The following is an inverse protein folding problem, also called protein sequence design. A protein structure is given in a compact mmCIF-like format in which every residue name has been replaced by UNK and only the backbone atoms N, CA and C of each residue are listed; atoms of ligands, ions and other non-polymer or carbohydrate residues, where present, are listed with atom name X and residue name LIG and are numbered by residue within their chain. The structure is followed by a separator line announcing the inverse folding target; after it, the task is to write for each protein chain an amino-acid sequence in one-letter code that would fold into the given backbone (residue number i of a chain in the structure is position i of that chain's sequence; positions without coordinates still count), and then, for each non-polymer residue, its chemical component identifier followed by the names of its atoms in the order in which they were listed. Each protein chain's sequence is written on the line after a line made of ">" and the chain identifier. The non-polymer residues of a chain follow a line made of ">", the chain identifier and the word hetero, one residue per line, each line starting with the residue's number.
data_IF_422563395755
#
_entry.id   IF_422563395755
#
_cell.length_a   1.000
_cell.length_b   1.000
_cell.length_c   1.000
_cell.angle_alpha   90.00
_cell.angle_beta   90.00
_cell.angle_gamma   90.00
#
_symmetry.space_group_name_H-M   'P 1'
#
loop_
_entity.id
_entity.type
_entity.pdbx_description
1 polymer ?
#
# COMPACT_ATOMS: atom_id res chain seq x y z
N UNK A 1 25.58 -17.89 32.56
CA UNK A 1 24.80 -16.54 33.30
C UNK A 1 25.61 -15.11 33.19
N UNK A 2 26.70 -15.01 32.36
CA UNK A 2 27.11 -13.64 31.84
C UNK A 2 26.90 -13.11 30.88
N UNK A 3 26.29 -13.46 29.82
CA UNK A 3 25.87 -13.39 28.60
C UNK A 3 24.22 -12.30 28.74
N UNK A 4 23.49 -13.32 29.56
CA UNK A 4 22.12 -13.24 29.99
C UNK A 4 21.69 -12.04 30.88
N UNK A 5 23.04 -11.36 31.69
CA UNK A 5 23.04 -10.13 32.82
C UNK A 5 23.26 -9.32 31.82
N UNK A 6 24.76 -9.21 30.87
CA UNK A 6 24.78 -8.00 30.03
C UNK A 6 23.57 -8.18 28.98
N UNK A 7 22.61 -8.73 28.69
CA UNK A 7 21.58 -8.82 27.57
C UNK A 7 20.29 -7.94 28.56
N UNK A 8 20.32 -8.32 29.99
CA UNK A 8 18.86 -8.20 30.52
C UNK A 8 19.39 -6.48 30.93
N UNK A 9 20.60 -5.95 31.32
CA UNK A 9 21.45 -4.78 31.44
C UNK A 9 20.60 -3.88 30.27
N UNK A 10 21.43 -4.19 28.68
CA UNK A 10 21.01 -3.55 27.79
C UNK A 10 19.52 -3.09 27.62
N UNK A 11 18.80 -4.09 27.67
CA UNK A 11 17.31 -4.36 27.94
C UNK A 11 16.80 -2.62 28.77
N UNK A 12 17.48 -3.36 30.16
CA UNK A 12 16.88 -1.73 31.11
C UNK A 12 16.94 -0.64 30.48
N UNK A 13 18.28 -0.50 29.69
CA UNK A 13 19.07 0.82 29.62
C UNK A 13 18.15 1.24 28.88
N UNK A 14 17.98 0.46 27.78
CA UNK A 14 17.16 0.71 26.68
C UNK A 14 15.40 1.61 27.00
N UNK A 15 15.20 0.95 28.01
CA UNK A 15 13.63 1.03 28.61
C UNK A 15 13.79 2.17 29.51
N UNK A 16 14.46 2.73 30.10
CA UNK A 16 14.89 4.18 30.78
C UNK A 16 15.17 4.86 29.98
N UNK A 17 15.16 4.96 28.89
CA UNK A 17 15.09 5.79 27.89
C UNK A 17 14.06 6.36 27.09
N UNK A 18 13.52 7.33 27.39
CA UNK A 18 12.65 8.27 26.83
C UNK A 18 12.28 8.12 25.09
N UNK A 19 13.73 8.98 24.79
CA UNK A 19 14.28 8.82 23.43
C UNK A 19 14.20 7.77 22.66
N UNK A 20 14.54 6.94 22.91
CA UNK A 20 14.86 5.55 22.29
C UNK A 20 13.45 5.23 22.34
N UNK A 21 12.60 4.76 23.18
CA UNK A 21 11.44 4.32 23.43
C UNK A 21 10.65 5.19 22.16
N UNK A 22 10.41 6.40 22.35
CA UNK A 22 9.69 7.27 21.49
C UNK A 22 9.80 6.70 19.80
N UNK A 23 11.45 6.58 19.76
CA UNK A 23 11.83 6.62 18.32
C UNK A 23 11.69 5.37 17.76
N UNK A 24 11.29 4.11 18.68
CA UNK A 24 11.85 2.51 18.30
C UNK A 24 10.18 2.40 18.25
N UNK A 25 9.44 3.09 19.20
CA UNK A 25 7.93 1.88 19.00
C UNK A 25 6.78 3.23 18.52
N UNK A 26 7.16 4.76 19.06
CA UNK A 26 5.81 5.37 18.58
C UNK A 26 6.18 6.09 16.96
N UNK A 27 7.23 6.10 16.84
CA UNK A 27 7.51 6.20 15.37
C UNK A 27 7.25 5.42 14.30
N UNK A 28 7.52 4.26 14.21
CA UNK A 28 6.98 3.13 12.96
C UNK A 28 5.38 3.46 13.30
N UNK A 29 4.69 3.26 14.16
CA UNK A 29 3.11 2.80 14.13
C UNK A 29 2.38 4.59 13.64
N UNK A 30 3.28 5.82 14.07
CA UNK A 30 2.74 7.13 13.35
C UNK A 30 2.99 6.91 12.12
N UNK A 31 4.09 6.70 11.46
CA UNK A 31 4.21 6.72 10.33
C UNK A 31 4.02 5.79 9.50
N UNK A 32 3.07 4.65 9.65
CA UNK A 32 2.59 3.74 9.32
C UNK A 32 0.75 4.42 9.22
N UNK A 33 0.32 4.92 9.81
CA UNK A 33 -1.18 6.36 10.53
C UNK A 33 -0.57 6.91 9.24
N UNK A 34 0.09 7.67 8.93
CA UNK A 34 0.42 8.79 8.07
C UNK A 34 0.48 8.32 6.49
N UNK A 35 1.71 7.72 6.72
CA UNK A 35 1.34 7.05 5.11
C UNK A 35 0.29 6.14 4.47
N UNK A 36 -0.10 5.47 5.38
CA UNK A 36 -1.44 4.35 5.41
C UNK A 36 -2.49 5.51 5.16
N UNK A 37 -3.10 6.10 5.57
CA UNK A 37 -3.74 7.27 5.06
C UNK A 37 -3.73 8.15 4.34
N UNK A 38 -2.30 8.54 3.79
CA UNK A 38 -2.11 9.56 3.06
C UNK A 38 -1.98 8.85 1.53
N UNK A 39 -1.32 7.68 1.28
CA UNK A 39 -1.49 7.07 0.38
C UNK A 39 -2.42 6.08 -0.12
N UNK A 40 -3.54 5.73 1.08
CA UNK A 40 -4.37 4.99 0.37
C UNK A 40 -4.91 4.93 -1.34
N UNK A 41 -5.31 5.80 -1.39
CA UNK A 41 -6.01 6.17 -3.03
C UNK A 41 -4.96 5.68 -3.91
N UNK A 42 -3.43 5.38 -3.90
CA UNK A 42 -2.60 4.59 -4.19
C UNK A 42 -2.62 3.12 -4.87
N UNK A 43 -3.29 2.61 -3.63
CA UNK A 43 -3.05 1.28 -3.36
C UNK A 43 -4.44 0.28 -4.12
N UNK A 44 -5.97 1.27 -4.39
CA UNK A 44 -6.33 0.77 -4.83
C UNK A 44 -7.78 -0.13 -3.88
N UNK A 45 -7.55 -0.82 -3.10
CA UNK A 45 -7.76 -1.85 -2.20
C UNK A 45 -7.84 -1.19 -0.75
N UNK A 46 -9.07 -1.20 -0.21
CA UNK A 46 -9.58 -0.91 0.80
C UNK A 46 -10.47 -0.20 1.81
N UNK A 47 -10.80 0.87 1.15
CA UNK A 47 -12.11 1.49 1.93
C UNK A 47 -13.13 0.54 1.55
N UNK A 48 -14.21 -0.15 1.90
CA UNK A 48 -15.35 0.26 1.40
C UNK A 48 -14.99 1.71 1.16
N UNK A 49 -15.59 1.64 -0.35
CA UNK A 49 -15.69 3.35 -1.36
C UNK A 49 -17.39 2.91 -0.44
N UNK A 50 -17.33 3.83 0.14
CA UNK A 50 -18.95 4.56 0.38
C UNK A 50 -19.00 4.89 -0.96
N UNK A 51 -19.77 4.32 -1.99
CA UNK A 51 -20.34 4.36 -3.04
C UNK A 51 -20.89 5.54 -3.05
N UNK A 52 -20.15 7.18 -2.88
CA UNK A 52 -20.65 8.43 -3.34
C UNK A 52 -21.32 8.62 -4.92
N UNK A 53 -23.03 8.08 -4.42
CA UNK A 53 -23.67 8.32 -5.20
C UNK A 53 -23.05 9.45 -5.84
N UNK A 54 -23.34 9.87 -7.60
CA UNK A 54 -23.15 10.68 -8.51
C UNK A 54 -24.03 11.52 -8.33
N UNK A 55 -24.31 12.93 -7.78
CA UNK A 55 -25.20 14.17 -7.90
C UNK A 55 -25.02 14.16 -9.48
N UNK A 56 -26.34 13.86 -10.19
CA UNK A 56 -26.64 14.31 -11.49
C UNK A 56 -27.92 15.14 -12.01
N UNK A 57 -27.51 16.48 -12.36
CA UNK A 57 -28.53 17.08 -13.21
C UNK A 57 -28.57 16.76 -14.31
N UNK A 58 -29.88 16.44 -14.32
CA UNK A 58 -30.84 15.76 -16.02
C UNK A 58 -31.00 17.26 -16.41
N UNK A 59 -31.25 17.73 -17.75
CA UNK A 59 -31.60 18.73 -17.92
C UNK A 59 -32.21 18.26 -19.74
N UNK A 60 -33.28 18.64 -19.74
CA UNK A 60 -33.89 18.65 -21.15
C UNK A 60 -34.13 19.94 -22.02
N UNK A 61 -34.00 20.13 -23.05
CA UNK A 61 -34.18 21.06 -24.18
C UNK A 61 -35.33 20.57 -24.55
N UNK A 62 -36.23 21.76 -25.15
CA UNK A 62 -37.40 22.06 -26.10
C UNK A 62 -38.87 22.12 -25.11
N UNK A 63 -39.98 22.84 -26.34
CA UNK A 63 -41.18 22.92 -25.71
C UNK A 63 -41.17 21.34 -24.72
N UNK A 64 -42.04 21.59 -23.90
CA UNK A 64 -42.00 20.50 -22.97
C UNK A 64 -41.70 19.96 -21.93
N UNK A 65 -40.28 20.11 -21.83
CA UNK A 65 -39.15 19.89 -20.74
C UNK A 65 -39.40 18.63 -20.58
N UNK A 66 -39.01 17.41 -21.04
CA UNK A 66 -39.62 16.04 -20.25
C UNK A 66 -38.10 15.09 -21.32
N UNK A 67 -38.00 14.19 -19.76
CA UNK A 67 -37.30 13.39 -20.02
C UNK A 67 -37.74 11.91 -20.50
N UNK A 68 -36.71 11.60 -21.53
CA UNK A 68 -37.13 10.55 -22.36
C UNK A 68 -37.49 9.07 -20.93
N UNK A 69 -39.10 8.37 -21.43
CA UNK A 69 -39.39 7.58 -20.67
C UNK A 69 -38.26 6.39 -20.57
N UNK A 70 -37.43 6.17 -21.42
CA UNK A 70 -36.47 4.98 -21.85
C UNK A 70 -34.96 5.48 -21.40
N UNK A 71 -34.54 6.49 -20.93
CA UNK A 71 -33.72 7.28 -20.37
C UNK A 71 -34.15 6.88 -18.77
N UNK A 72 -35.33 7.72 -18.49
CA UNK A 72 -35.75 7.43 -16.98
C UNK A 72 -35.49 6.41 -16.50
N UNK A 73 -36.22 5.15 -17.30
CA UNK A 73 -35.90 3.97 -17.06
C UNK A 73 -34.58 3.15 -16.32
N UNK A 74 -33.56 3.61 -17.68
CA UNK A 74 -32.03 3.73 -17.08
C UNK A 74 -31.85 3.57 -15.75
N UNK A 75 -32.10 5.26 -15.63
CA UNK A 75 -31.66 6.20 -14.63
C UNK A 75 -31.71 5.88 -13.17
N UNK A 76 -33.36 5.06 -12.92
CA UNK A 76 -34.45 4.83 -12.04
C UNK A 76 -34.00 3.18 -12.04
N UNK A 77 -33.35 2.45 -12.06
CA UNK A 77 -32.87 1.07 -12.38
C UNK A 77 -32.48 0.89 -11.04
N UNK A 78 -32.18 -0.67 -9.97
CA UNK A 78 -31.67 -0.96 -9.18
C UNK A 78 -30.26 -0.65 -9.00
N UNK A 79 -29.34 -1.12 -10.91
CA UNK A 79 -28.43 -0.77 -10.41
C UNK A 79 -27.66 0.75 -10.27
N UNK A 80 -28.45 1.22 -11.34
CA UNK A 80 -27.61 2.62 -11.46
C UNK A 80 -28.54 3.78 -10.18
N UNK A 81 -29.27 3.23 -9.23
CA UNK A 81 -29.72 4.23 -8.15
C UNK A 81 -28.79 4.22 -7.10
N UNK A 82 -27.61 3.02 -6.86
CA UNK A 82 -26.69 2.60 -6.41
C UNK A 82 -25.43 3.44 -6.48
N UNK A 83 -25.27 4.10 -7.58
CA UNK A 83 -24.44 4.64 -8.19
C UNK A 83 -24.79 6.27 -8.24
N UNK A 84 -26.10 6.81 -8.76
CA UNK A 84 -26.42 7.89 -9.37
C UNK A 84 -27.23 8.77 -8.17
N UNK A 85 -27.61 9.80 -8.02
CA UNK A 85 -28.55 10.58 -7.54
C UNK A 85 -28.97 11.54 -8.31
N UNK A 86 -30.25 11.32 -9.25
CA UNK A 86 -30.47 12.66 -10.30
C UNK A 86 -31.20 13.47 -9.26
N UNK A 87 -31.23 14.66 -10.43
CA UNK A 87 -32.20 15.74 -10.41
C UNK A 87 -32.29 16.16 -11.47
N UNK A 88 -33.92 15.95 -11.57
CA UNK A 88 -34.62 15.87 -12.80
C UNK A 88 -35.44 17.47 -13.12
N UNK A 89 -35.11 17.75 -14.47
CA UNK A 89 -35.66 18.82 -15.11
C UNK A 89 -35.12 20.46 -14.34
N UNK A 90 -33.40 20.07 -14.42
CA UNK A 90 -32.66 21.39 -13.77
C UNK A 90 -32.65 22.43 -15.10
N UNK A 91 -32.62 23.99 -14.39
CA UNK A 91 -32.61 24.78 -15.73
C UNK A 91 -31.06 24.90 -15.89
N UNK A 92 -30.12 24.80 -17.10
CA UNK A 92 -28.82 25.69 -17.23
C UNK A 92 -28.12 25.87 -16.46
N UNK A 93 -28.39 27.37 -15.97
CA UNK A 93 -28.19 28.10 -15.42
C UNK A 93 -27.60 27.74 -14.14
N UNK A 94 -28.47 26.54 -13.22
CA UNK A 94 -28.61 26.57 -12.04
C UNK A 94 -27.70 25.66 -11.89
N UNK A 95 -27.72 24.22 -13.52
CA UNK A 95 -26.80 23.32 -13.18
C UNK A 95 -25.29 24.02 -13.30
N UNK A 96 -24.93 25.03 -14.18
CA UNK A 96 -23.60 25.66 -14.29
C UNK A 96 -22.76 26.24 -13.01
N UNK A 97 -23.65 26.80 -12.05
CA UNK A 97 -23.89 27.24 -10.86
C UNK A 97 -23.20 26.16 -9.81
N UNK A 98 -23.85 24.97 -9.75
CA UNK A 98 -23.95 23.70 -8.61
C UNK A 98 -22.60 23.04 -9.39
N UNK A 99 -22.48 22.82 -10.54
CA UNK A 99 -21.35 22.25 -11.30
C UNK A 99 -19.77 23.31 -10.65
N UNK A 100 -19.98 24.61 -10.66
CA UNK A 100 -18.67 25.43 -10.04
C UNK A 100 -18.84 25.46 -8.50
N UNK A 101 -19.73 24.97 -7.82
CA UNK A 101 -20.03 25.26 -6.18
C UNK A 101 -19.33 23.61 -6.03
N UNK A 102 -19.64 22.77 -6.50
CA UNK A 102 -19.32 21.48 -6.50
C UNK A 102 -20.77 20.74 -5.29
N UNK A 103 -21.53 21.55 -5.50
CA UNK A 103 -22.36 20.82 -5.15
C UNK A 103 -23.27 20.03 -6.15
N UNK A 104 -23.39 19.74 -7.21
CA UNK A 104 -23.26 19.28 -8.50
C UNK A 104 -22.52 18.27 -8.55
N UNK A 105 -22.18 17.04 -8.87
CA UNK A 105 -20.81 16.14 -9.77
C UNK A 105 -20.82 16.30 -11.21
N UNK A 106 -22.12 16.48 -11.80
CA UNK A 106 -21.85 15.88 -13.39
C UNK A 106 -23.61 16.58 -13.56
N UNK A 107 -23.33 16.85 -14.92
CA UNK A 107 -24.92 17.57 -15.92
C UNK A 107 -24.88 16.64 -16.94
N UNK A 108 -26.37 16.19 -17.45
CA UNK A 108 -26.76 15.67 -18.84
C UNK A 108 -27.10 16.60 -19.45
N UNK A 109 -27.21 17.17 -20.41
CA UNK A 109 -28.11 18.11 -21.83
C UNK A 109 -28.83 16.85 -22.60
N UNK A 110 -30.05 16.60 -22.48
CA UNK A 110 -30.56 16.17 -23.83
C UNK A 110 -31.17 17.20 -24.23
N UNK A 111 -30.92 16.70 -26.59
CA UNK A 111 -30.68 17.63 -27.05
C UNK A 111 -32.63 18.13 -27.64
N UNK A 112 -32.76 18.57 -27.95
CA UNK A 112 -34.35 19.65 -28.34
C UNK A 112 -34.88 18.19 -29.37
N UNK A 113 -33.81 17.85 -30.35
CA UNK A 113 -33.74 17.18 -31.46
C UNK A 113 -33.70 15.38 -31.26
N UNK A 114 -33.43 15.05 -30.06
CA UNK A 114 -33.92 13.63 -29.71
C UNK A 114 -34.86 12.41 -30.08
N UNK A 115 -35.83 13.26 -30.00
CA UNK A 115 -36.97 12.24 -30.31
C UNK A 115 -37.35 12.09 -32.08
N UNK A 116 -36.56 13.51 -32.78
CA UNK A 116 -36.68 13.40 -33.78
C UNK A 116 -36.03 12.56 -35.01
N UNK A 117 -34.35 12.56 -33.98
CA UNK A 117 -32.82 11.64 -34.16
C UNK A 117 -33.72 10.42 -34.05
N UNK A 118 -34.41 9.84 -33.20
CA UNK A 118 -34.90 8.83 -32.61
C UNK A 118 -35.48 7.98 -33.89
N UNK A 119 -36.91 8.51 -34.13
CA UNK A 119 -37.08 8.68 -35.14
C UNK A 119 -36.87 8.56 -36.71
N UNK A 120 -35.87 9.31 -36.93
CA UNK A 120 -35.20 9.54 -38.50
C UNK A 120 -33.97 7.81 -38.13
N UNK A 121 -33.41 7.44 -37.43
CA UNK A 121 -32.43 6.86 -37.37
C UNK A 121 -31.38 7.37 -37.25
N UNK A 122 -31.02 8.76 -37.22
CA UNK A 122 -29.95 9.18 -36.92
C UNK A 122 -29.39 8.83 -35.41
N UNK A 123 -27.65 9.76 -35.62
CA UNK A 123 -27.20 9.11 -33.77
C UNK A 123 -27.61 10.02 -33.34
N UNK A 124 -27.88 9.57 -32.21
CA UNK A 124 -28.35 10.14 -30.77
C UNK A 124 -26.93 10.62 -29.95
N UNK A 125 -26.73 11.99 -29.70
CA UNK A 125 -25.94 11.77 -28.71
C UNK A 125 -26.34 12.55 -27.13
N UNK A 126 -26.19 12.86 -26.45
CA UNK A 126 -26.43 13.34 -25.01
C UNK A 126 -25.45 14.32 -24.80
N UNK A 127 -25.64 15.77 -24.08
CA UNK A 127 -24.28 16.33 -24.21
C UNK A 127 -24.01 16.11 -22.54
N UNK A 128 -22.28 16.38 -22.43
CA UNK A 128 -22.49 15.74 -20.99
C UNK A 128 -21.12 16.91 -20.43
N UNK A 129 -21.36 17.38 -19.23
CA UNK A 129 -20.94 18.25 -18.52
C UNK A 129 -20.31 17.89 -17.43
N UNK A 130 -18.91 17.84 -17.04
CA UNK A 130 -18.46 17.23 -16.15
C UNK A 130 -18.13 18.21 -15.24
N UNK A 131 -18.47 17.52 -13.49
CA UNK A 131 -17.99 18.70 -12.70
C UNK A 131 -16.35 18.52 -12.20
N UNK A 132 -16.07 19.50 -10.92
CA UNK A 132 -14.99 18.81 -10.04
C UNK A 132 -14.20 17.90 -10.10
N UNK A 133 -14.74 16.88 -9.63
CA UNK A 133 -15.00 15.49 -9.23
C UNK A 133 -14.19 14.36 -10.37
N UNK A 134 -13.02 14.07 -10.58
CA UNK A 134 -12.90 13.10 -12.13
C UNK A 134 -13.09 11.95 -12.02
N UNK A 135 -13.30 11.22 -10.50
CA UNK A 135 -13.77 9.95 -10.56
C UNK A 135 -15.27 9.92 -10.16
N UNK A 136 -15.97 10.75 -9.68
CA UNK A 136 -17.38 10.95 -9.83
C UNK A 136 -17.71 11.00 -11.34
N UNK A 137 -17.42 11.79 -12.62
CA UNK A 137 -17.21 11.93 -13.70
C UNK A 137 -17.15 10.93 -14.33
N UNK A 138 -15.91 10.12 -14.26
CA UNK A 138 -15.63 8.61 -14.78
C UNK A 138 -17.08 8.02 -14.30
N UNK A 139 -17.55 7.56 -13.38
CA UNK A 139 -18.53 6.97 -12.98
C UNK A 139 -19.74 7.70 -13.52
N UNK A 140 -20.17 8.53 -13.88
CA UNK A 140 -21.76 9.07 -14.54
C UNK A 140 -21.31 8.87 -16.32
N UNK A 141 -20.06 9.52 -16.76
CA UNK A 141 -19.54 9.05 -18.20
C UNK A 141 -19.86 7.25 -18.81
N UNK A 142 -19.67 6.23 -17.60
CA UNK A 142 -19.46 4.81 -18.20
C UNK A 142 -21.76 4.91 -18.33
N UNK A 143 -22.07 5.47 -17.50
CA UNK A 143 -23.61 4.87 -17.33
C UNK A 143 -24.29 5.95 -18.79
N UNK A 144 -23.91 6.61 -18.88
CA UNK A 144 -24.80 7.84 -19.62
C UNK A 144 -24.11 7.53 -21.35
N UNK A 145 -22.54 7.56 -21.32
CA UNK A 145 -22.10 6.66 -22.91
C UNK A 145 -22.12 4.86 -22.74
N UNK A 146 -22.67 4.44 -22.06
CA UNK A 146 -23.13 3.05 -22.19
C UNK A 146 -24.64 3.16 -22.84
N UNK A 147 -25.12 3.88 -22.08
CA UNK A 147 -26.80 4.02 -22.58
C UNK A 147 -27.06 4.58 -23.81
N UNK A 148 -25.85 5.73 -24.36
CA UNK A 148 -26.39 6.39 -25.96
C UNK A 148 -25.56 5.30 -26.97
N UNK A 149 -24.44 4.54 -26.26
CA UNK A 149 -24.23 3.71 -27.48
C UNK A 149 -24.91 2.46 -27.37
N UNK A 150 -25.62 2.06 -26.66
CA UNK A 150 -26.46 0.42 -26.87
C UNK A 150 -27.72 1.41 -27.61
N UNK A 151 -28.16 2.40 -27.30
CA UNK A 151 -29.41 2.97 -27.93
C UNK A 151 -29.00 2.90 -29.40
N UNK A 152 -28.12 3.41 -30.44
CA UNK A 152 -27.24 3.92 -31.06
C UNK A 152 -26.95 2.60 -31.75
N UNK A 153 -26.66 1.51 -31.43
CA UNK A 153 -26.59 0.27 -31.51
C UNK A 153 -27.94 -0.34 -32.24
N UNK A 154 -28.91 -0.20 -31.55
CA UNK A 154 -29.83 -0.64 -31.78
C UNK A 154 -30.82 -0.26 -32.46
N UNK A 155 -30.22 1.48 -32.94
CA UNK A 155 -30.99 2.00 -34.04
C UNK A 155 -30.17 1.55 -35.36
N UNK A 156 -29.10 1.23 -35.34
CA UNK A 156 -28.61 1.02 -36.56
C UNK A 156 -29.26 -0.26 -36.99
N UNK A 157 -29.31 -1.67 -35.54
CA UNK A 157 -29.88 -2.91 -35.54
C UNK A 157 -30.89 -2.80 -37.04
N UNK A 158 -31.88 -2.16 -36.22
CA UNK A 158 -33.93 -1.44 -36.73
C UNK A 158 -33.79 -0.61 -37.97
N UNK A 159 -32.69 -0.41 -38.35
CA UNK A 159 -32.42 0.46 -39.71
C UNK A 159 -31.90 -0.41 -41.03
N UNK A 160 -31.33 -1.89 -40.33
CA UNK A 160 -31.48 -3.02 -40.81
C UNK A 160 -32.13 -4.24 -40.81
N UNK A 161 -32.75 -4.32 -39.96
CA UNK A 161 -33.52 -5.47 -39.60
C UNK A 161 -35.58 -5.13 -39.76
N UNK A 162 -35.88 -3.34 -39.64
CA UNK A 162 -37.11 -2.50 -39.48
C UNK A 162 -37.02 -2.41 -38.12
N UNK A 163 -38.20 -1.65 -37.95
CA UNK A 163 -38.68 -0.51 -36.63
C UNK A 163 -39.12 -1.49 -35.67
N UNK A 164 -40.08 -2.84 -35.99
CA UNK A 164 -40.79 -3.64 -35.10
C UNK A 164 -39.75 -4.23 -33.74
N UNK A 165 -38.31 -4.66 -34.38
CA UNK A 165 -37.75 -4.57 -33.85
C UNK A 165 -36.99 -3.93 -32.54
N UNK A 166 -37.43 -2.23 -32.69
CA UNK A 166 -36.66 -1.22 -31.87
C UNK A 166 -37.72 -0.71 -31.07
N UNK A 167 -39.18 -1.03 -31.11
CA UNK A 167 -40.60 -0.50 -30.11
C UNK A 167 -40.54 -1.69 -29.48
N UNK A 168 -39.82 -2.86 -29.44
CA UNK A 168 -40.48 -4.02 -28.83
C UNK A 168 -38.91 -3.73 -27.77
N UNK A 169 -37.99 -2.93 -27.89
CA UNK A 169 -36.65 -2.85 -26.99
C UNK A 169 -37.30 -1.71 -26.32
N UNK A 170 -37.96 -1.11 -26.78
CA UNK A 170 -38.49 0.51 -26.12
C UNK A 170 -39.44 0.03 -24.83
N UNK A 171 -40.68 -0.76 -25.41
CA UNK A 171 -41.49 -1.21 -24.74
C UNK A 171 -40.95 -2.25 -23.56
N UNK A 172 -39.85 -3.07 -23.69
CA UNK A 172 -39.44 -3.57 -22.71
C UNK A 172 -38.36 -2.68 -21.87
N UNK A 173 -38.33 -1.54 -21.76
CA UNK A 173 -37.52 -0.77 -20.87
C UNK A 173 -36.33 -0.95 -21.08
N UNK A 174 -35.24 -1.57 -22.31
CA UNK A 174 -34.43 -1.01 -22.58
C UNK A 174 -33.61 -2.36 -21.73
N UNK A 175 -34.48 -3.31 -21.27
CA UNK A 175 -33.67 -4.47 -20.13
C UNK A 175 -32.83 -5.53 -21.15
N UNK A 176 -33.59 -5.78 -22.50
CA UNK A 176 -33.31 -6.98 -23.38
C UNK A 176 -31.90 -6.73 -23.62
N UNK A 177 -30.44 -6.26 -23.29
CA UNK A 177 -29.08 -6.63 -23.77
C UNK A 177 -29.32 -7.99 -23.15
N UNK A 178 -28.17 -8.91 -23.77
CA UNK A 178 -27.42 -10.27 -23.34
C UNK A 178 -26.46 -9.10 -22.46
N UNK A 179 -26.20 -9.28 -20.96
CA UNK A 179 -25.21 -9.05 -20.46
C UNK A 179 -23.65 -8.83 -20.64
N UNK A 180 -23.09 -8.01 -20.71
CA UNK A 180 -21.44 -7.33 -21.49
C UNK A 180 -20.56 -8.85 -21.77
N UNK A 181 -20.73 -8.95 -22.76
CA UNK A 181 -20.16 -9.71 -23.14
C UNK A 181 -18.43 -10.22 -23.38
N UNK A 182 -18.01 -8.84 -22.35
CA UNK A 182 -16.90 -8.62 -21.80
C UNK A 182 -16.97 -9.00 -20.51
N UNK A 183 -16.62 -10.26 -20.08
CA UNK A 183 -16.19 -10.42 -18.96
C UNK A 183 -14.93 -9.73 -18.80
N UNK A 184 -14.77 -8.26 -17.53
CA UNK A 184 -13.87 -7.62 -17.42
C UNK A 184 -12.79 -8.98 -16.20
N UNK A 185 -12.09 -9.55 -16.97
CA UNK A 185 -11.50 -10.48 -15.93
C UNK A 185 -10.05 -9.65 -15.39
N UNK A 186 -10.56 -9.47 -14.15
CA UNK A 186 -9.48 -8.97 -13.02
C UNK A 186 -8.17 -9.62 -13.57
N UNK A 187 -7.16 -8.98 -13.93
CA UNK A 187 -5.96 -10.09 -14.06
C UNK A 187 -5.62 -10.80 -12.67
N UNK A 188 -6.27 -11.11 -11.96
CA UNK A 188 -5.98 -11.05 -9.79
C UNK A 188 -7.39 -11.67 -9.64
N UNK A 189 -8.22 -12.59 -10.11
CA UNK A 189 -9.56 -13.34 -9.28
C UNK A 189 -8.65 -14.00 -7.97
N UNK A 190 -7.35 -14.48 -7.88
CA UNK A 190 -6.80 -15.38 -7.31
C UNK A 190 -5.15 -14.13 -6.78
N UNK A 191 -5.25 -12.82 -7.34
CA UNK A 191 -4.17 -11.71 -6.18
C UNK A 191 -4.78 -11.42 -4.77
N UNK A 192 -4.81 -11.46 -4.05
CA UNK A 192 -4.55 -10.80 -2.71
C UNK A 192 -4.46 -9.40 -3.31
N UNK A 193 -5.13 -8.41 -3.26
CA UNK A 193 -4.56 -6.77 -3.03
C UNK A 193 -4.31 -6.63 -1.67
N UNK A 194 -2.83 -5.79 -1.65
CA UNK A 194 -2.75 -5.58 -0.06
C UNK A 194 -3.11 -4.25 0.17
N UNK A 195 -3.69 -3.82 1.51
CA UNK A 195 -3.90 -2.62 1.89
C UNK A 195 -2.75 -1.59 2.11
N UNK A 196 -2.77 -0.17 1.66
CA UNK A 196 -1.68 0.83 2.09
C UNK A 196 -1.24 0.45 3.64
N UNK A 197 -2.36 0.61 4.41
CA UNK A 197 -1.93 0.07 6.03
C UNK A 197 -1.36 -0.82 6.04
N UNK A 198 -1.52 -2.27 5.07
CA UNK A 198 -0.57 -3.73 5.07
C UNK A 198 0.59 -3.13 4.46
N UNK A 199 0.54 -2.61 3.48
CA UNK A 199 2.02 -2.32 2.85
C UNK A 199 3.21 -1.45 3.28
N UNK A 200 2.54 -0.38 4.39
CA UNK A 200 3.34 0.22 5.53
C UNK A 200 3.94 -0.07 6.16
N UNK A 201 2.63 -1.24 7.01
CA UNK A 201 3.51 -1.64 7.96
C UNK A 201 4.01 -2.89 8.03
N UNK A 202 4.16 -3.64 6.87
CA UNK A 202 5.84 -4.79 6.63
C UNK A 202 7.10 -3.48 6.28
N UNK A 203 6.85 -2.52 5.17
CA UNK A 203 8.13 -1.27 5.08
C UNK A 203 8.91 -1.18 6.43
N UNK A 204 7.74 -0.71 7.56
CA UNK A 204 8.28 0.07 8.79
C UNK A 204 8.82 -0.87 9.14
N UNK A 205 8.01 -2.16 9.91
CA UNK A 205 8.54 -3.25 10.46
C UNK A 205 10.10 -3.37 10.04
N UNK A 206 9.95 -3.81 8.46
CA UNK A 206 11.54 -4.13 7.88
C UNK A 206 12.59 -3.23 8.46
N UNK A 207 12.45 -1.76 8.30
CA UNK A 207 13.12 -0.90 8.55
C UNK A 207 13.47 -0.26 9.75
N UNK A 208 12.55 -0.47 11.14
CA UNK A 208 13.04 -0.41 12.18
C UNK A 208 13.83 -1.69 12.76
N UNK A 209 13.12 -2.80 12.06
CA UNK A 209 14.20 -4.04 12.52
C UNK A 209 15.72 -3.83 11.90
N UNK A 210 15.88 -3.18 10.95
CA UNK A 210 17.22 -3.18 10.54
C UNK A 210 18.15 -1.44 11.42
N UNK A 211 17.09 -0.80 11.71
CA UNK A 211 17.33 0.13 12.78
C UNK A 211 17.96 -0.25 14.49
N UNK A 212 17.60 -1.83 14.20
CA UNK A 212 17.83 -2.42 16.32
C UNK A 212 19.51 -2.67 15.76
N UNK A 213 20.15 -2.74 14.51
CA UNK A 213 21.94 -3.66 14.42
C UNK A 213 22.45 -1.91 14.61
N UNK A 214 21.65 -0.89 14.58
CA UNK A 214 22.50 0.61 14.85
C UNK A 214 22.74 1.06 16.05
N UNK A 215 21.77 0.35 16.72
CA UNK A 215 21.45 0.66 18.47
C UNK A 215 22.67 -0.24 18.65
N UNK A 216 22.82 -1.49 18.35
CA UNK A 216 23.98 -2.14 18.97
C UNK A 216 25.34 -2.05 18.34
N UNK A 217 25.44 -1.53 17.27
CA UNK A 217 26.42 -0.46 16.89
C UNK A 217 27.05 0.48 17.85
N UNK A 218 25.78 1.42 18.13
CA UNK A 218 26.40 2.91 18.40
C UNK A 218 26.55 2.22 20.15
N UNK A 219 25.71 1.72 20.54
CA UNK A 219 26.37 1.08 22.07
C UNK A 219 27.76 0.75 22.32
N UNK A 220 27.84 0.17 21.21
CA UNK A 220 29.73 -0.70 21.25
C UNK A 220 31.13 0.15 21.14
N UNK A 221 30.14 1.59 20.08
CA UNK A 221 31.36 2.50 20.35
C UNK A 221 31.25 3.41 21.64
N UNK A 222 29.80 3.87 22.19
CA UNK A 222 29.88 4.22 23.30
C UNK A 222 30.74 4.07 24.32
N UNK A 223 30.34 2.72 24.88
CA UNK A 223 31.57 2.15 25.73
C UNK A 223 33.19 2.46 25.54
N UNK A 224 33.28 2.94 24.54
CA UNK A 224 34.73 2.94 24.01
C UNK A 224 35.23 4.20 24.50
N UNK A 225 34.06 5.29 23.73
CA UNK A 225 34.65 6.50 24.20
C UNK A 225 34.10 6.71 25.45
N UNK A 226 33.21 6.42 26.23
CA UNK A 226 32.94 6.41 27.82
C UNK A 226 33.87 6.15 28.72
N UNK A 227 34.84 5.26 27.90
CA UNK A 227 36.22 4.58 28.47
C UNK A 227 35.86 3.27 30.02
N UNK A 228 34.24 2.84 29.49
CA UNK A 228 33.73 1.46 29.94
C UNK A 228 34.22 0.37 29.87
N UNK A 229 34.75 0.57 28.37
CA UNK A 229 35.70 -0.74 27.82
C UNK A 229 36.46 -1.30 28.58
N UNK A 230 37.80 -0.38 29.12
CA UNK A 230 38.70 -0.66 29.63
C UNK A 230 38.52 -1.07 31.34
N UNK A 231 36.78 -0.83 31.87
CA UNK A 231 36.77 -1.98 33.06
C UNK A 231 36.19 -3.13 32.72
N UNK A 232 35.11 -3.30 31.66
CA UNK A 232 34.49 -4.16 30.86
C UNK A 232 35.71 -5.15 30.96
N UNK A 233 37.21 -4.62 30.34
CA UNK A 233 38.26 -5.66 29.77
C UNK A 233 38.66 -6.63 30.99
N UNK A 234 39.12 -5.47 32.11
CA UNK A 234 39.68 -5.46 33.59
C UNK A 234 39.05 -6.92 34.86
N UNK A 235 37.14 -7.32 33.68
CA UNK A 235 36.79 -8.10 34.40
C UNK A 235 36.88 -9.28 33.94
N UNK A 236 36.74 -10.55 34.71
CA UNK A 236 37.06 -11.70 34.41
C UNK A 236 36.24 -11.97 33.44
N UNK A 237 36.09 -11.66 32.04
CA UNK A 237 34.81 -11.81 31.32
C UNK A 237 35.46 -11.61 29.67
N UNK A 238 35.59 -12.83 29.09
CA UNK A 238 35.96 -12.77 27.49
C UNK A 238 35.00 -11.84 26.76
N UNK A 239 36.02 -10.76 26.06
CA UNK A 239 35.53 -9.32 25.25
C UNK A 239 34.38 -10.22 24.26
N UNK A 240 34.18 -11.30 23.64
CA UNK A 240 33.67 -12.30 23.03
C UNK A 240 32.27 -12.15 23.65
N UNK A 241 32.47 -12.47 24.67
CA UNK A 241 31.12 -12.93 25.99
C UNK A 241 30.17 -11.39 25.99
N UNK A 242 30.91 -10.55 25.79
CA UNK A 242 30.50 -8.89 26.13
C UNK A 242 29.32 -8.50 24.78
N UNK A 243 30.21 -8.94 23.45
CA UNK A 243 29.70 -8.30 22.26
C UNK A 243 28.60 -9.22 22.07
N UNK A 244 28.68 -10.54 22.19
CA UNK A 244 27.71 -11.28 22.03
C UNK A 244 26.26 -11.63 22.92
N UNK A 245 26.47 -10.89 24.23
CA UNK A 245 25.39 -10.30 25.14
C UNK A 245 24.59 -9.33 24.45
N UNK A 246 25.59 -8.44 24.47
CA UNK A 246 24.99 -7.10 23.70
C UNK A 246 24.01 -7.23 22.37
N UNK A 247 24.69 -8.17 21.24
CA UNK A 247 24.01 -8.24 20.31
C UNK A 247 22.92 -9.23 20.71
N UNK A 248 22.56 -10.09 21.40
CA UNK A 248 21.28 -10.84 22.25
C UNK A 248 20.45 -9.83 23.02
N UNK A 249 21.03 -8.81 23.34
CA UNK A 249 20.35 -7.48 24.06
C UNK A 249 19.49 -7.03 23.22
N UNK A 250 20.41 -6.63 22.62
CA UNK A 250 19.28 -5.54 21.04
C UNK A 250 18.74 -6.37 20.10
N UNK A 251 18.91 -7.61 19.81
CA UNK A 251 18.21 -8.61 19.33
C UNK A 251 16.74 -8.57 19.68
N UNK A 252 16.60 -9.23 21.29
CA UNK A 252 16.02 -9.19 22.09
C UNK A 252 14.67 -7.59 22.13
N UNK A 253 15.11 -6.97 22.15
CA UNK A 253 15.06 -5.17 21.87
C UNK A 253 13.68 -5.19 20.44
N UNK A 254 14.42 -6.06 19.46
CA UNK A 254 13.97 -5.67 17.94
C UNK A 254 12.56 -7.06 17.78
N UNK A 255 12.87 -8.46 18.65
CA UNK A 255 11.45 -8.83 18.94
C UNK A 255 10.50 -8.37 19.47
N UNK A 256 10.47 -7.62 20.77
CA UNK A 256 10.04 -7.06 21.89
C UNK A 256 9.22 -5.46 20.60
N UNK A 257 9.79 -5.06 19.71
CA UNK A 257 9.55 -3.90 18.71
C UNK A 257 8.53 -4.94 17.49
N UNK A 258 9.20 -5.79 16.82
CA UNK A 258 8.59 -6.32 15.95
C UNK A 258 6.66 -6.77 16.56
N UNK A 259 7.01 -7.44 18.02
CA UNK A 259 5.48 -7.85 18.55
C UNK A 259 4.71 -6.12 18.65
N UNK A 260 5.49 -5.33 19.28
CA UNK A 260 4.78 -4.02 19.41
C UNK A 260 4.14 -3.60 17.46
N UNK A 261 5.43 -3.24 16.46
CA UNK A 261 4.26 -2.78 15.79
C UNK A 261 3.00 -3.67 15.01
N UNK A 262 3.83 -5.36 14.97
CA UNK A 262 2.40 -6.23 14.30
C UNK A 262 1.04 -6.47 15.17
N UNK A 263 1.18 -5.99 16.95
CA UNK A 263 -0.24 -5.50 17.83
C UNK A 263 -0.60 -4.35 17.00
N UNK A 264 0.32 -3.55 17.22
CA UNK A 264 -0.36 -2.23 16.90
C UNK A 264 -0.93 -2.09 15.80
N UNK A 265 0.12 -2.31 14.72
CA UNK A 265 -0.59 -2.33 13.38
C UNK A 265 -2.23 -3.54 13.07
N UNK A 266 -2.42 -4.28 14.07
CA UNK A 266 -3.59 -4.92 14.01
C UNK A 266 -4.40 -4.23 14.60
N UNK A 267 -4.37 -3.90 15.69
CA UNK A 267 -5.22 -3.55 16.94
C UNK A 267 -5.66 -1.67 16.05
N UNK A 268 -4.97 -0.75 15.77
CA UNK A 268 -5.24 0.41 15.54
C UNK A 268 -5.35 0.63 13.90
N UNK A 269 -5.07 -0.33 12.82
CA UNK A 269 -4.96 -0.36 11.76
C UNK A 269 -6.05 -1.26 10.65
N UNK A 270 -6.51 -2.21 11.88
CA UNK A 270 -6.82 -3.69 10.82
C UNK A 270 -6.10 -4.14 10.38
N UNK A 271 -4.77 -3.84 10.81
CA UNK A 271 -3.90 -4.97 9.54
C UNK A 271 -3.71 -6.66 9.78
N UNK A 272 -3.96 -7.00 8.64
CA UNK A 272 -4.11 -8.47 8.84
C UNK A 272 -2.52 -9.21 8.07
N UNK A 273 -2.24 -9.62 9.39
CA UNK A 273 -0.77 -10.30 9.16
C UNK A 273 -0.39 -11.76 8.39
N UNK A 274 -1.42 -12.38 8.14
CA UNK A 274 -2.01 -13.73 7.17
C UNK A 274 -2.00 -14.78 8.54
N UNK A 275 -2.32 -15.76 8.11
CA UNK A 275 -2.73 -17.30 9.07
C UNK A 275 -1.45 -17.53 9.87
N UNK A 276 -0.65 -17.48 9.45
CA UNK A 276 1.08 -18.50 9.42
C UNK A 276 1.60 -17.32 10.28
N UNK A 277 1.94 -17.48 11.34
CA UNK A 277 2.39 -16.51 12.87
C UNK A 277 3.99 -17.08 12.79
N UNK A 278 4.06 -18.43 12.57
CA UNK A 278 5.64 -18.58 12.28
C UNK A 278 6.31 -18.37 11.23
N UNK A 279 5.91 -18.07 10.69
CA UNK A 279 6.89 -17.69 9.25
C UNK A 279 6.95 -16.12 9.28
N UNK A 280 6.05 -15.50 9.75
CA UNK A 280 6.33 -13.88 10.16
C UNK A 280 7.48 -13.59 11.18
N UNK A 281 7.68 -14.65 12.28
CA UNK A 281 8.52 -15.00 13.38
C UNK A 281 9.89 -14.79 12.71
N UNK A 282 9.78 -16.14 11.94
CA UNK A 282 11.15 -16.50 11.20
C UNK A 282 11.61 -15.21 10.48
N UNK A 283 10.56 -14.80 9.53
CA UNK A 283 11.40 -13.57 8.66
C UNK A 283 11.63 -12.60 9.87
N UNK A 284 10.99 -12.07 11.08
CA UNK A 284 11.81 -11.08 11.86
C UNK A 284 13.20 -11.07 11.82
N UNK A 285 12.95 -12.54 12.92
CA UNK A 285 14.27 -12.74 13.06
C UNK A 285 15.67 -12.83 12.20
N UNK A 286 14.88 -13.47 10.91
CA UNK A 286 16.29 -13.36 10.17
C UNK A 286 16.72 -12.02 9.50
N UNK A 287 15.86 -10.67 9.75
CA UNK A 287 16.01 -9.53 8.89
C UNK A 287 16.73 -8.77 10.79
N UNK A 288 16.72 -9.94 11.55
CA UNK A 288 16.85 -9.14 12.92
C UNK A 288 18.60 -9.50 12.90
N UNK A 289 18.59 -10.78 12.74
CA UNK A 289 20.07 -11.35 12.29
C UNK A 289 20.84 -10.36 11.41
N UNK A 290 20.28 -10.49 9.97
CA UNK A 290 20.80 -9.29 8.77
C UNK A 290 20.97 -7.60 9.19
N UNK A 291 20.50 -7.16 10.09
CA UNK A 291 20.96 -6.41 10.64
C UNK A 291 21.75 -6.35 11.69
N UNK A 292 22.04 -7.08 12.54
CA UNK A 292 22.83 -7.29 13.34
C UNK A 292 24.45 -7.87 12.28
N UNK A 293 24.43 -8.52 11.07
CA UNK A 293 25.57 -8.70 10.48
C UNK A 293 26.24 -6.88 10.07
N UNK A 294 25.06 -6.35 9.33
CA UNK A 294 25.06 -5.43 8.77
C UNK A 294 26.22 -4.33 9.78
N UNK A 295 25.49 -3.98 11.09
CA UNK A 295 25.66 -3.34 12.04
C UNK A 295 27.28 -3.70 12.39
N UNK A 296 27.64 -5.05 12.39
CA UNK A 296 29.27 -5.64 12.63
C UNK A 296 29.72 -4.61 11.79
N UNK A 297 29.80 -4.82 10.12
CA UNK A 297 30.29 -4.18 9.20
C UNK A 297 30.86 -2.73 9.43
N UNK A 298 29.53 -2.32 9.09
CA UNK A 298 29.66 -0.84 9.52
C UNK A 298 31.00 -0.34 10.88
N UNK A 299 30.19 -0.81 12.10
CA UNK A 299 31.16 -0.45 13.01
C UNK A 299 32.68 -1.01 12.77
N UNK A 300 32.98 -2.05 11.84
CA UNK A 300 34.40 -2.12 11.79
C UNK A 300 35.26 -1.28 10.74
N UNK A 301 34.37 -0.14 10.23
CA UNK A 301 34.83 0.71 9.11
C UNK A 301 34.75 1.94 9.40
N UNK A 302 33.73 1.97 10.35
CA UNK A 302 33.38 3.52 11.21
C UNK A 302 34.67 3.75 12.36
N UNK A 303 34.68 5.29 12.58
CA UNK A 303 35.85 5.11 13.77
C UNK A 303 34.82 6.18 14.74
N UNK A 304 33.78 6.74 14.92
CA UNK A 304 33.14 7.02 16.00
C UNK A 304 31.50 6.84 15.85
N UNK A 305 30.87 6.78 16.75
CA UNK A 305 29.70 6.51 17.43
C UNK A 305 28.70 7.17 16.08
N UNK A 306 29.08 8.70 16.13
CA UNK A 306 28.25 9.27 14.70
C UNK A 306 28.60 8.83 13.42
N UNK A 307 29.98 8.55 12.89
CA UNK A 307 29.77 8.00 12.00
C UNK A 307 29.24 6.78 11.72
N UNK A 308 29.25 5.98 12.51
CA UNK A 308 28.55 4.95 11.98
C UNK A 308 26.98 4.76 12.12
N UNK A 309 26.58 5.79 12.88
CA UNK A 309 25.16 5.94 13.06
C UNK A 309 25.03 6.65 11.59
N UNK A 310 25.45 7.50 11.07
CA UNK A 310 25.41 8.17 9.72
C UNK A 310 25.02 7.35 8.87
N UNK A 311 26.34 6.33 8.52
CA UNK A 311 26.36 5.36 7.67
C UNK A 311 25.08 4.31 7.62
N UNK A 312 24.88 3.83 8.85
CA UNK A 312 23.99 2.88 8.48
C UNK A 312 22.19 3.34 8.41
N UNK A 313 22.18 4.83 8.51
CA UNK A 313 20.82 5.44 9.02
C UNK A 313 20.82 5.47 7.18
N UNK A 314 22.29 6.38 6.31
CA UNK A 314 21.87 6.06 4.76
C UNK A 314 21.97 4.85 4.45
N UNK A 315 22.03 4.02 4.69
CA UNK A 315 22.58 2.51 4.32
C UNK A 315 21.06 2.00 4.10
N UNK A 316 20.02 2.30 5.48
CA UNK A 316 19.08 1.45 5.78
C UNK A 316 17.89 2.15 4.86
N UNK A 317 17.94 3.97 5.00
CA UNK A 317 17.10 4.51 3.80
C UNK A 317 17.66 4.18 2.63
N UNK A 318 18.51 4.14 1.77
CA UNK A 318 18.87 3.60 0.60
C UNK A 318 18.52 2.33 0.19
N UNK A 319 18.55 1.29 1.26
CA UNK A 319 18.06 0.10 1.07
C UNK A 319 16.50 0.06 0.85
N UNK A 320 15.75 0.88 2.00
CA UNK A 320 14.18 0.45 1.94
C UNK A 320 13.86 1.81 0.76
N UNK A 321 14.59 2.65 -0.04
CA UNK A 321 14.19 2.83 -1.37
C UNK A 321 14.14 1.93 -2.33
N UNK A 322 15.47 1.10 -2.67
CA UNK A 322 15.53 0.57 -3.48
C UNK A 322 14.79 -0.75 -3.34
N UNK A 323 13.94 -1.30 -2.15
CA UNK A 323 13.14 -2.21 -1.80
C UNK A 323 12.25 -2.18 -2.24
N UNK A 324 11.69 -0.53 -2.67
CA UNK A 324 10.31 -0.23 -2.93
C UNK A 324 9.71 0.39 -1.58
N UNK A 325 10.28 0.61 -0.46
CA UNK A 325 9.27 0.43 0.74
C UNK A 325 8.56 1.89 1.03
N UNK A 326 9.17 2.89 0.21
CA UNK A 326 8.11 4.37 0.09
C UNK A 326 7.39 4.26 -0.91
N UNK A 327 7.67 3.72 -1.86
CA UNK A 327 6.79 3.45 -2.71
C UNK A 327 6.43 2.35 -3.89
N UNK A 328 5.14 1.78 -4.21
CA UNK A 328 5.17 0.01 -4.19
C UNK A 328 5.58 0.53 -6.01
N UNK A 329 5.47 1.76 -7.01
CA UNK A 329 5.89 1.52 -8.41
C UNK A 329 7.71 1.81 -8.06
N UNK A 330 8.39 1.01 -8.30
CA UNK A 330 9.83 1.25 -8.02
C UNK A 330 10.47 1.50 -9.60
N UNK A 331 11.40 2.52 -9.98
CA UNK A 331 11.50 2.66 -11.48
C UNK A 331 12.38 1.40 -12.30
N UNK A 332 12.54 1.11 -13.11
CA UNK A 332 13.20 -0.09 -14.09
C UNK A 332 14.45 -0.09 -13.71
N UNK A 333 15.11 0.61 -13.49
CA UNK A 333 16.92 0.31 -13.13
C UNK A 333 17.04 0.06 -11.25
N UNK A 334 16.00 0.70 -10.42
CA UNK A 334 15.67 -0.10 -9.17
C UNK A 334 14.97 -1.64 -9.15
N UNK A 335 14.09 -2.00 -9.68
CA UNK A 335 13.48 -3.44 -9.85
C UNK A 335 15.16 -4.32 -10.32
N UNK A 336 16.31 -3.54 -11.13
CA UNK A 336 17.25 -4.89 -11.26
C UNK A 336 18.25 -4.61 -10.43
N UNK A 337 18.28 -4.11 -8.94
CA UNK A 337 19.34 -4.20 -8.25
C UNK A 337 18.24 -4.38 -7.14
N UNK A 338 17.23 -4.18 -6.20
CA UNK A 338 16.25 -4.48 -5.57
C UNK A 338 16.85 -6.08 -4.95
N UNK A 339 16.95 -7.28 -5.76
CA UNK A 339 17.02 -8.33 -5.53
C UNK A 339 18.16 -9.07 -4.52
N UNK A 340 19.10 -7.96 -4.13
CA UNK A 340 20.25 -7.89 -3.36
C UNK A 340 20.06 -7.79 -2.39
N UNK A 341 19.43 -7.05 -1.89
CA UNK A 341 18.92 -6.40 -0.99
C UNK A 341 17.92 -7.05 0.49
N UNK A 342 18.39 -6.76 1.45
CA UNK A 342 18.03 -7.49 2.72
C UNK A 342 16.12 -6.93 2.99
N UNK A 343 16.18 -5.67 2.91
CA UNK A 343 15.21 -5.19 2.41
C UNK A 343 14.17 -5.76 1.99
N UNK A 344 14.16 -5.71 0.62
CA UNK A 344 13.18 -6.36 -0.51
C UNK A 344 12.88 -8.20 -0.37
N UNK A 345 13.43 -8.78 0.13
CA UNK A 345 13.50 -10.10 0.34
C UNK A 345 12.91 -10.29 1.61
N UNK A 346 12.42 -9.52 2.72
CA UNK A 346 12.10 -9.55 3.75
C UNK A 346 10.92 -8.67 3.48
N UNK A 347 10.49 -7.67 3.13
CA UNK A 347 9.07 -6.91 2.53
C UNK A 347 8.33 -8.53 1.58
N UNK A 348 9.11 -8.82 0.52
CA UNK A 348 8.78 -10.06 -0.39
C UNK A 348 7.78 -11.03 0.64
N UNK A 349 8.47 -11.51 1.33
CA UNK A 349 8.59 -12.26 2.64
C UNK A 349 7.08 -12.42 3.08
N UNK A 350 6.90 -11.01 3.69
CA UNK A 350 6.00 -10.19 4.78
C UNK A 350 4.98 -10.41 3.82
N UNK A 351 4.85 -9.88 2.83
CA UNK A 351 3.63 -9.38 1.88
C UNK A 351 3.32 -10.09 0.98
N UNK A 352 3.63 -11.66 0.71
CA UNK A 352 3.48 -12.89 0.40
C UNK A 352 2.51 -13.81 1.44
N UNK A 353 2.72 -13.28 2.89
CA UNK A 353 2.76 -14.36 3.92
C UNK A 353 1.14 -13.65 4.50
N UNK A 354 0.89 -12.14 4.00
CA UNK A 354 0.14 -11.17 4.18
C UNK A 354 -1.28 -11.65 3.09
N UNK A 355 -0.71 -11.85 1.87
CA UNK A 355 -1.56 -12.38 0.58
C UNK A 355 -1.83 -14.26 0.74
N UNK A 356 -1.50 -14.63 2.01
CA UNK A 356 -1.59 -15.92 2.00
C UNK A 356 -1.33 -16.45 0.98
N UNK A 357 -0.51 -16.41 -0.06
CA UNK A 357 0.28 -17.41 -0.74
C UNK A 357 0.61 -18.33 -0.63
N UNK A 358 1.03 -19.27 -1.73
CA UNK A 358 2.03 -20.44 -2.00
C UNK A 358 2.79 -20.52 -0.32
N UNK A 359 2.72 -21.81 -0.02
CA UNK A 359 4.13 -21.85 1.32
C UNK A 359 5.45 -21.93 0.35
N UNK A 360 5.19 -22.78 -0.84
CA UNK A 360 6.53 -22.88 -1.51
C UNK A 360 7.22 -21.26 -1.97
N UNK A 361 6.76 -20.65 -2.15
CA UNK A 361 6.60 -18.97 -2.79
C UNK A 361 7.25 -18.25 -1.49
N UNK A 362 6.48 -18.37 -0.15
CA UNK A 362 6.95 -17.98 1.02
C UNK A 362 8.53 -18.14 1.21
N UNK A 363 8.59 -19.67 1.49
CA UNK A 363 9.65 -20.17 1.83
C UNK A 363 11.00 -20.18 0.66
N UNK A 364 10.29 -19.79 -0.55
CA UNK A 364 11.83 -19.48 -1.53
C UNK A 364 12.29 -18.16 -1.38
N UNK A 365 11.31 -16.70 -1.08
CA UNK A 365 11.73 -15.47 -0.43
C UNK A 365 12.37 -15.38 0.59
N UNK A 366 11.91 -16.32 1.94
CA UNK A 366 12.67 -16.59 3.05
C UNK A 366 13.88 -17.34 2.78
N UNK A 367 13.85 -17.97 1.82
CA UNK A 367 15.87 -18.70 1.80
C UNK A 367 16.40 -17.69 1.02
N UNK A 368 16.23 -17.11 0.48
CA UNK A 368 16.75 -16.03 -0.57
C UNK A 368 17.56 -14.90 0.40
N UNK A 369 16.19 -14.36 1.93
CA UNK A 369 16.88 -13.57 2.56
C UNK A 369 18.03 -14.18 3.61
N UNK A 370 17.17 -15.57 3.92
CA UNK A 370 18.94 -16.15 4.29
C UNK A 370 19.76 -16.32 4.09
N UNK A 371 19.78 -16.77 2.86
CA UNK A 371 21.35 -16.66 1.96
C UNK A 371 22.04 -15.37 2.11
N UNK A 372 21.08 -13.83 1.88
CA UNK A 372 21.58 -12.40 1.94
C UNK A 372 22.56 -12.52 3.32
N UNK A 373 21.35 -13.10 4.78
CA UNK A 373 21.66 -12.87 5.87
C UNK A 373 23.17 -13.69 6.09
N UNK A 374 23.36 -14.89 5.54
CA UNK A 374 24.56 -15.57 5.77
C UNK A 374 25.54 -14.77 5.03
N UNK A 375 25.62 -14.82 3.91
CA UNK A 375 26.28 -13.50 2.96
C UNK A 375 26.81 -12.77 4.02
N UNK A 376 26.29 -11.37 4.47
CA UNK A 376 26.67 -10.46 4.70
C UNK A 376 27.15 -11.14 6.01
N UNK A 377 27.34 -11.81 6.80
CA UNK A 377 27.16 -12.67 8.35
C UNK A 377 29.02 -13.21 8.01
N UNK A 378 29.02 -13.79 7.11
CA UNK A 378 30.32 -14.16 6.38
C UNK A 378 31.33 -12.77 6.26
N UNK A 379 30.92 -11.83 5.46
CA UNK A 379 31.59 -10.61 5.39
C UNK A 379 31.93 -10.40 6.26
N UNK A 380 30.95 -10.07 7.11
CA UNK A 380 31.09 -9.70 8.85
C UNK A 380 32.64 -10.46 9.73
N UNK A 381 32.09 -11.55 9.54
CA UNK A 381 33.17 -12.75 9.99
C UNK A 381 34.65 -12.62 9.62
N UNK A 382 35.08 -12.55 7.84
CA UNK A 382 36.10 -12.37 7.89
C UNK A 382 36.68 -10.95 7.84
N UNK A 383 35.76 -9.81 7.44
CA UNK A 383 36.17 -8.70 8.46
C UNK A 383 36.76 -8.64 9.88
N UNK A 384 36.43 -9.29 10.53
CA UNK A 384 36.77 -9.32 11.99
C UNK A 384 37.59 -10.23 12.40
N UNK A 385 38.09 -10.93 11.14
CA UNK A 385 39.33 -11.48 11.32
C UNK A 385 40.40 -10.94 10.90
N UNK A 386 40.14 -9.87 9.74
CA UNK A 386 41.45 -9.07 8.99
C UNK A 386 41.53 -8.20 9.91
N UNK A 387 40.15 -7.29 10.78
CA UNK A 387 40.93 -6.19 11.55
C UNK A 387 41.01 -6.17 13.02
N UNK A 388 40.92 -7.44 13.65
CA UNK A 388 41.83 -8.31 14.34
C UNK A 388 41.45 -7.15 15.92
N UNK A 389 40.56 -7.80 16.76
CA UNK A 389 41.16 -7.53 18.09
C UNK A 389 41.77 -8.70 18.31
N UNK A 390 43.40 -8.62 17.96
CA UNK A 390 44.26 -9.52 18.96
C UNK A 390 43.88 -8.84 20.18
N UNK A 391 43.29 -9.60 20.90
CA UNK A 391 43.13 -9.35 22.59
C UNK A 391 44.79 -9.98 22.72
#
# INVERSE_FOLDING_TARGET
>A
MKIAAIAWFELRRMATSRSVLMNQFLLPLLLIFILGNALSGFFGGGQEYVQQMVRVGIIAEGPGREVPASLQSVIDSPEVEKLLVPTYLMDMETAEKQLRSGDLDYAVIIPQDWEQRISSGEETRLELLPGKDRELNLIADTVFKSYTAELNHRMADAAILGMDSMSAWLAAGGETAPGPFVEVGQMSEQGATYSAAQYYSVSMLVMFLLYSGLMASVSLFEEKDSRTLYRLQSAPVPGSSIFIGKLTGASLIAVIQAVVIVLGSMWLFGVEWGDRPLFLVLVCMLVTLGSMALAVVVTLFSRTAAGARGVMQTVIIAMTFVSGGFTPIAAEWVQQINTVTVNFWAMQSLLRIMLHSSGSEILFSMGMLAAVCVGLTAVASITYRKVGYHA
#
